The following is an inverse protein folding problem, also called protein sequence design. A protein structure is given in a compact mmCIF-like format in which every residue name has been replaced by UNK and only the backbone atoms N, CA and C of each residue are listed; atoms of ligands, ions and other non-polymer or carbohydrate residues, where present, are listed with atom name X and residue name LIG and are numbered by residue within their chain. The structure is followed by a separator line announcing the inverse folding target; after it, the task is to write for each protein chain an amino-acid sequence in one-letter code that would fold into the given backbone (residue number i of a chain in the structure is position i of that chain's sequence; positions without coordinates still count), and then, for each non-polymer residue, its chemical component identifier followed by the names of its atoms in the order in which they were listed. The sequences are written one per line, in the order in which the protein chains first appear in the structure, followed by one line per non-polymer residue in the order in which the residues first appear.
data_IF_065238663053
#
_entry.id   IF_065238663053
#
_cell.length_a   1.000
_cell.length_b   1.000
_cell.length_c   1.000
_cell.angle_alpha   90.00
_cell.angle_beta   90.00
_cell.angle_gamma   90.00
#
_symmetry.space_group_name_H-M   'P 1'
#
loop_
_entity.id
_entity.type
_entity.pdbx_description
1 polymer ?
#
# COMPACT_ATOMS: atom_id res chain seq x y z
N UNK A 1 21.77 -42.56 -29.09
CA UNK A 1 20.99 -41.61 -28.87
C UNK A 1 21.37 -40.38 -29.70
N UNK A 2 19.89 -40.13 -30.48
CA UNK A 2 20.27 -38.99 -31.81
C UNK A 2 18.57 -38.71 -31.24
N UNK A 3 18.78 -37.42 -30.66
CA UNK A 3 17.42 -36.49 -30.52
C UNK A 3 17.21 -35.77 -31.94
N UNK A 4 15.95 -35.65 -32.00
CA UNK A 4 15.69 -34.59 -33.08
C UNK A 4 15.62 -33.06 -33.23
N UNK A 5 16.08 -32.65 -33.42
CA UNK A 5 16.50 -30.99 -33.51
C UNK A 5 15.03 -30.21 -32.70
N UNK A 6 13.91 -30.83 -33.32
CA UNK A 6 12.75 -30.06 -32.81
C UNK A 6 12.93 -30.46 -31.03
N UNK A 7 12.75 -31.92 -31.01
CA UNK A 7 12.74 -31.74 -29.37
C UNK A 7 14.04 -30.99 -28.79
N UNK A 8 14.93 -30.91 -29.17
CA UNK A 8 15.97 -30.04 -28.68
C UNK A 8 15.34 -28.71 -28.15
N UNK A 9 15.26 -28.18 -29.61
CA UNK A 9 14.81 -26.82 -29.36
C UNK A 9 13.09 -26.31 -28.63
N UNK A 10 12.48 -27.67 -28.26
CA UNK A 10 11.42 -27.65 -27.39
C UNK A 10 11.85 -27.46 -26.23
N UNK A 11 13.41 -28.22 -25.62
CA UNK A 11 13.57 -27.90 -24.43
C UNK A 11 14.05 -26.31 -24.46
N UNK A 12 14.89 -26.27 -25.29
CA UNK A 12 15.62 -24.82 -24.90
C UNK A 12 14.39 -23.84 -25.05
N UNK A 13 13.48 -23.92 -25.54
CA UNK A 13 12.55 -22.81 -25.36
C UNK A 13 11.81 -23.11 -23.81
N UNK A 14 10.93 -24.49 -23.52
CA UNK A 14 10.57 -24.56 -22.24
C UNK A 14 11.59 -23.96 -20.94
N UNK A 15 13.11 -24.53 -21.33
CA UNK A 15 13.88 -23.73 -20.09
C UNK A 15 14.17 -22.10 -20.32
N UNK A 16 13.97 -21.42 -21.45
CA UNK A 16 13.86 -19.80 -21.03
C UNK A 16 12.87 -19.69 -20.21
N UNK A 17 11.45 -20.32 -21.19
CA UNK A 17 10.28 -19.91 -20.48
C UNK A 17 10.12 -20.13 -18.50
N UNK A 18 11.13 -21.02 -18.06
CA UNK A 18 11.20 -20.97 -17.06
C UNK A 18 12.14 -20.27 -16.15
N UNK A 19 13.47 -19.77 -16.83
CA UNK A 19 13.83 -18.87 -16.64
C UNK A 19 12.94 -17.26 -16.29
N UNK A 20 12.43 -16.77 -17.47
CA UNK A 20 11.63 -15.75 -17.15
C UNK A 20 10.85 -16.08 -16.33
N UNK A 21 10.38 -16.72 -15.65
CA UNK A 21 9.19 -17.13 -14.89
C UNK A 21 9.58 -16.70 -13.97
N UNK A 22 11.13 -17.59 -13.36
CA UNK A 22 11.90 -17.47 -12.41
C UNK A 22 12.25 -16.08 -11.75
N UNK A 23 12.67 -15.04 -13.09
CA UNK A 23 12.98 -13.55 -13.05
C UNK A 23 11.57 -12.72 -12.46
N UNK A 24 10.58 -13.32 -12.95
CA UNK A 24 9.51 -12.51 -13.02
C UNK A 24 9.00 -12.82 -11.16
N UNK A 25 9.24 -14.26 -10.80
CA UNK A 25 9.10 -14.25 -9.16
C UNK A 25 9.96 -13.86 -8.67
N UNK A 26 11.50 -13.51 -8.39
CA UNK A 26 12.28 -12.86 -7.81
C UNK A 26 12.23 -11.38 -7.64
N UNK A 27 11.39 -10.62 -8.94
CA UNK A 27 11.55 -9.15 -9.13
C UNK A 27 9.53 -9.06 -8.27
N UNK A 28 8.99 -10.08 -8.32
CA UNK A 28 7.77 -9.98 -7.80
C UNK A 28 8.35 -9.86 -6.44
N UNK A 29 8.53 -11.15 -5.53
CA UNK A 29 9.49 -10.88 -4.44
C UNK A 29 10.04 -10.07 -4.21
N UNK A 30 10.92 -9.17 -4.58
CA UNK A 30 11.72 -8.09 -4.35
C UNK A 30 11.15 -6.83 -4.20
N UNK A 31 9.72 -6.39 -4.97
CA UNK A 31 8.63 -5.57 -5.10
C UNK A 31 7.80 -5.34 -3.69
N UNK A 32 7.61 -6.91 -2.95
CA UNK A 32 6.86 -7.40 -1.64
C UNK A 32 7.64 -6.92 -0.66
N UNK A 33 9.13 -7.24 -0.71
CA UNK A 33 10.06 -6.72 0.57
C UNK A 33 9.94 -5.50 0.58
N UNK A 34 10.56 -4.42 -0.63
CA UNK A 34 10.74 -3.27 0.04
C UNK A 34 9.17 -2.77 0.02
N UNK A 35 7.83 -3.06 -0.22
CA UNK A 35 7.26 -2.90 -0.45
C UNK A 35 6.45 -2.52 1.26
N UNK A 36 6.91 -3.91 1.76
CA UNK A 36 7.08 -4.24 3.88
C UNK A 36 7.44 -3.56 4.30
N UNK A 37 9.41 -3.35 3.74
CA UNK A 37 9.77 -2.35 4.70
C UNK A 37 9.01 -0.86 4.96
N UNK A 38 8.54 -0.13 3.35
CA UNK A 38 7.90 1.03 3.46
C UNK A 38 6.67 0.64 4.39
N UNK A 39 5.85 -0.02 4.48
CA UNK A 39 4.18 -0.15 5.29
C UNK A 39 5.36 -0.02 6.25
N UNK A 40 6.42 -0.82 7.30
CA UNK A 40 6.45 -0.63 8.34
C UNK A 40 7.19 0.37 8.83
N UNK A 41 7.86 1.44 8.00
CA UNK A 41 8.22 2.53 8.32
C UNK A 41 6.90 3.39 8.18
N UNK A 42 5.64 3.63 8.01
CA UNK A 42 4.57 4.00 7.43
C UNK A 42 4.18 4.71 6.58
N UNK A 43 5.04 4.75 5.57
CA UNK A 43 4.75 4.92 3.94
C UNK A 43 4.01 4.44 3.10
N UNK A 44 2.99 4.33 3.23
CA UNK A 44 1.67 3.75 3.01
C UNK A 44 1.22 3.57 1.96
N UNK A 45 1.53 4.80 1.53
CA UNK A 45 0.98 5.64 -0.34
C UNK A 45 2.59 4.99 -1.46
N UNK A 46 3.25 4.87 -0.75
CA UNK A 46 4.77 4.50 -1.25
C UNK A 46 4.81 2.82 -1.28
N UNK A 47 4.56 2.37 -0.16
CA UNK A 47 4.11 0.89 -0.26
C UNK A 47 2.81 0.20 -1.50
N UNK A 48 2.02 1.05 -1.41
CA UNK A 48 0.86 0.73 -1.79
C UNK A 48 0.97 0.84 -3.68
N UNK A 49 2.01 1.18 -3.99
CA UNK A 49 2.74 1.73 -5.55
C UNK A 49 3.58 0.51 -5.59
N UNK A 50 3.90 0.17 -4.66
CA UNK A 50 5.14 -0.87 -5.05
C UNK A 50 4.23 -2.47 -5.11
N UNK A 51 3.32 -2.47 -4.33
CA UNK A 51 2.92 -3.52 -4.29
C UNK A 51 1.44 -3.55 -5.58
N UNK A 52 1.40 -2.67 -6.20
CA UNK A 52 0.25 -2.55 -7.00
C UNK A 52 1.63 -2.61 -8.44
N UNK A 53 2.86 -2.35 -8.54
CA UNK A 53 3.81 -2.90 -9.68
C UNK A 53 3.71 -4.52 -9.52
N UNK A 54 3.87 -5.22 -8.11
CA UNK A 54 3.98 -6.81 -8.10
C UNK A 54 2.89 -7.14 -8.74
N UNK A 55 1.63 -7.06 -8.36
CA UNK A 55 0.06 -7.42 -8.72
C UNK A 55 0.36 -7.24 -10.51
N UNK A 56 0.65 -6.01 -10.87
CA UNK A 56 0.60 -6.36 -12.49
C UNK A 56 1.50 -7.30 -13.11
N UNK A 57 3.13 -7.14 -12.14
CA UNK A 57 4.22 -8.08 -12.32
C UNK A 57 3.59 -9.67 -12.89
N UNK A 58 3.28 -10.04 -11.90
CA UNK A 58 2.51 -11.49 -11.72
C UNK A 58 1.20 -11.64 -10.93
N UNK A 59 0.09 -10.98 -11.87
CA UNK A 59 -1.44 -11.36 -11.33
C UNK A 59 -1.97 -12.70 -10.65
N UNK A 60 -1.43 -13.54 -10.85
CA UNK A 60 -2.04 -14.76 -10.37
C UNK A 60 -1.44 -15.33 -9.17
N UNK A 61 -0.76 -14.27 -8.26
CA UNK A 61 -0.19 -14.10 -6.87
C UNK A 61 -0.98 -13.41 -6.45
N UNK A 62 -1.96 -13.45 -5.36
CA UNK A 62 -2.71 -13.04 -4.56
C UNK A 62 -1.70 -12.06 -3.44
N UNK A 63 -1.13 -12.34 -2.94
CA UNK A 63 -0.80 -12.04 -1.79
C UNK A 63 -0.45 -10.14 -2.33
N UNK A 64 0.01 -9.69 -3.13
CA UNK A 64 0.75 -8.56 -3.72
C UNK A 64 -1.16 -7.67 -3.49
N UNK A 65 -2.21 -7.69 -3.93
CA UNK A 65 -3.66 -7.69 -3.63
C UNK A 65 -4.08 -7.59 -2.30
N UNK A 66 -3.98 -8.58 -1.68
CA UNK A 66 -4.15 -8.79 -0.01
C UNK A 66 -3.57 -7.66 0.78
N UNK A 67 -1.84 -7.43 0.37
CA UNK A 67 -1.49 -6.15 1.18
C UNK A 67 -2.08 -4.83 0.41
N UNK A 68 -2.31 -4.98 -0.79
CA UNK A 68 -2.93 -3.48 -1.06
C UNK A 68 -4.16 -3.52 -0.67
N UNK A 69 -5.16 -4.51 0.03
CA UNK A 69 -6.38 -4.30 0.82
C UNK A 69 -5.71 -3.75 1.97
N UNK A 70 -5.14 -4.19 2.78
CA UNK A 70 -4.19 -4.17 4.35
C UNK A 70 -4.00 -2.76 4.16
N UNK A 71 -3.52 -2.13 3.09
CA UNK A 71 -2.52 -0.55 3.17
C UNK A 71 -3.78 0.14 3.15
N UNK A 72 -4.94 -0.22 2.00
CA UNK A 72 -6.08 0.85 1.89
C UNK A 72 -6.68 1.07 2.99
N UNK A 73 -6.88 -0.15 4.11
CA UNK A 73 -7.40 -0.27 5.41
C UNK A 73 -6.60 0.83 6.35
N UNK A 74 -5.64 0.38 6.50
CA UNK A 74 -4.74 1.47 7.48
C UNK A 74 -4.50 2.75 6.71
N UNK A 75 -4.87 3.36 5.06
CA UNK A 75 -5.01 5.11 5.37
C UNK A 75 -6.11 5.07 5.43
N UNK A 76 -7.33 4.54 5.51
CA UNK A 76 -8.61 4.89 5.62
C UNK A 76 -8.64 5.02 7.08
N UNK A 77 -7.91 4.06 7.79
CA UNK A 77 -7.75 4.36 9.55
C UNK A 77 -7.10 5.84 9.58
N UNK A 78 -5.95 5.84 9.07
CA UNK A 78 -5.50 6.95 9.25
C UNK A 78 -6.18 8.38 9.38
N UNK A 79 -7.03 8.46 7.88
CA UNK A 79 -7.54 9.70 7.58
C UNK A 79 -8.57 9.65 8.84
N UNK A 80 -9.63 8.51 9.07
CA UNK A 80 -10.34 8.76 10.12
C UNK A 80 -9.62 9.66 10.94
N UNK A 81 -9.22 8.89 11.68
CA UNK A 81 -8.27 9.62 13.29
C UNK A 81 -8.13 10.95 13.04
N UNK A 82 -7.22 11.20 11.31
CA UNK A 82 -6.54 12.51 11.72
C UNK A 82 -8.03 13.37 11.13
N UNK A 83 -9.23 13.15 10.92
CA UNK A 83 -10.37 14.12 10.93
C UNK A 83 -11.18 14.03 12.11
N UNK A 84 -11.10 13.16 12.96
CA UNK A 84 -11.32 13.25 14.24
C UNK A 84 -10.55 14.11 15.12
N UNK A 85 -9.18 14.31 14.65
CA UNK A 85 -8.53 14.90 16.01
C UNK A 85 -8.75 16.53 15.57
N UNK A 86 -8.74 16.85 13.72
CA UNK A 86 -8.95 17.83 13.59
C UNK A 86 -10.54 18.49 13.91
N UNK A 87 -11.80 17.55 13.95
CA UNK A 87 -13.11 17.80 14.27
C UNK A 87 -12.70 18.42 16.05
N UNK A 88 -11.98 17.34 16.54
CA UNK A 88 -11.83 17.81 18.07
C UNK A 88 -11.17 19.19 17.94
N UNK A 89 -10.03 19.65 17.28
CA UNK A 89 -9.65 20.47 18.08
C UNK A 89 -10.69 21.72 17.29
N UNK A 90 -11.41 21.65 16.38
CA UNK A 90 -12.31 22.58 15.94
C UNK A 90 -13.49 23.12 16.75
N UNK A 91 -13.82 21.80 17.32
CA UNK A 91 -15.01 21.92 18.57
C UNK A 91 -14.36 23.02 19.71
N UNK A 92 -12.83 22.53 20.31
CA UNK A 92 -12.40 23.08 21.65
C UNK A 92 -12.07 25.01 21.04
N UNK A 93 -11.70 25.30 19.81
CA UNK A 93 -11.62 26.49 19.63
C UNK A 93 -12.95 27.13 19.58
N UNK A 94 -14.36 26.42 19.03
CA UNK A 94 -15.82 27.15 19.47
C UNK A 94 -15.83 26.95 20.68
N UNK A 95 -15.56 26.32 21.50
CA UNK A 95 -16.09 25.87 22.48
C UNK A 95 -15.43 27.45 23.43
N UNK A 96 -14.17 27.70 23.15
CA UNK A 96 -13.35 28.66 23.92
C UNK A 96 -13.78 29.92 23.26
N UNK A 97 -14.28 29.75 21.94
CA UNK A 97 -14.37 31.25 21.79
C UNK A 97 -15.78 31.55 22.04
N UNK A 98 -17.16 30.94 22.69
CA UNK A 98 -18.19 30.64 23.11
C UNK A 98 -18.01 31.09 24.41
N UNK A 99 -17.17 30.66 25.09
CA UNK A 99 -17.30 30.68 26.67
C UNK A 99 -16.39 32.13 26.55
N UNK A 100 -15.55 32.29 25.86
CA UNK A 100 -15.08 34.17 26.19
C UNK A 100 -15.81 35.19 26.09
N UNK A 101 -16.97 34.83 24.96
CA UNK A 101 -17.81 35.94 24.31
C UNK A 101 -18.94 35.91 25.59
N UNK A 102 -19.45 34.87 26.59
CA UNK A 102 -20.29 35.02 27.29
C UNK A 102 -19.45 35.36 28.49
N UNK A 103 -18.39 34.92 28.82
CA UNK A 103 -17.85 35.60 29.58
C UNK A 103 -17.79 37.93 29.68
N UNK A 104 -17.37 38.12 28.30
CA UNK A 104 -17.48 39.49 27.61
C UNK A 104 -19.21 39.81 28.33
N UNK A 105 -20.38 39.48 27.94
CA UNK A 105 -21.49 39.49 27.89
C UNK A 105 -21.53 39.78 29.48
N UNK A 106 -21.10 38.86 30.16
CA UNK A 106 -21.38 39.11 31.75
C UNK A 106 -20.55 40.06 32.56
N UNK A 107 -19.71 40.20 32.01
CA UNK A 107 -18.90 41.46 32.04
C UNK A 107 -19.50 42.93 32.12
N UNK A 108 -20.11 42.95 31.12
CA UNK A 108 -21.41 44.39 30.74
C UNK A 108 -22.08 44.35 31.58
N UNK A 109 -22.71 43.78 32.00
CA UNK A 109 -24.21 43.42 32.90
C UNK A 109 -23.43 43.51 34.29
#
# INVERSE_FOLDING_TARGET
EYYPKKKLAEIELILREIEVSNLQIEKYNDLISKADALRLENKLEEAKILYQKASELNPSMPEALEKITLVNESIKKENEEKLKEDYDIIIKKADNYFSSKDYLKAKEF
#
